data_IF_201074534926
#
_entry.id   IF_201074534926
#
_cell.length_a   1.000
_cell.length_b   1.000
_cell.length_c   1.000
_cell.angle_alpha   90.00
_cell.angle_beta   90.00
_cell.angle_gamma   90.00
#
_symmetry.space_group_name_H-M   'P 1'
#
loop_
_entity.id
_entity.type
_entity.pdbx_description
1 polymer ?
#
# COMPACT_ATOMS: atom_id res chain seq x y z
N UNK A 1 3.37 -11.42 12.94
CA UNK A 1 1.99 -11.19 12.44
C UNK A 1 2.12 -9.69 12.49
N UNK A 2 2.17 -8.86 11.48
CA UNK A 2 2.39 -7.71 11.38
C UNK A 2 0.82 -6.56 12.28
N UNK A 3 1.13 -5.40 13.00
CA UNK A 3 0.45 -4.62 13.56
C UNK A 3 -0.61 -3.52 12.53
N UNK A 4 -1.38 -3.06 12.96
CA UNK A 4 -2.18 -2.46 11.79
C UNK A 4 -1.40 -1.32 11.25
N UNK A 5 -0.40 -0.27 12.18
CA UNK A 5 0.26 0.28 11.17
C UNK A 5 1.55 -0.11 10.13
N UNK A 6 1.64 -1.25 10.61
CA UNK A 6 2.67 -2.02 9.78
C UNK A 6 2.03 -2.10 8.36
N UNK A 7 0.80 -2.72 8.52
CA UNK A 7 -0.40 -3.07 7.47
C UNK A 7 -0.30 -2.09 6.74
N UNK A 8 -0.71 -1.05 7.25
CA UNK A 8 -1.10 0.21 6.81
C UNK A 8 0.11 1.02 5.53
N UNK A 9 1.17 0.43 6.13
CA UNK A 9 2.54 1.17 5.34
C UNK A 9 2.75 0.50 4.14
N UNK A 10 2.44 -0.85 4.59
CA UNK A 10 2.69 -2.16 3.60
C UNK A 10 1.92 -2.16 2.55
N UNK A 11 0.48 -1.48 2.58
CA UNK A 11 -0.56 -1.60 1.68
C UNK A 11 -0.40 -0.07 1.08
N UNK A 12 0.19 0.95 1.48
CA UNK A 12 0.72 2.30 1.10
C UNK A 12 1.54 1.99 0.25
N UNK A 13 2.62 1.57 0.61
CA UNK A 13 3.94 1.15 -0.34
C UNK A 13 3.44 0.19 -1.48
N UNK A 14 2.66 -0.54 -1.59
CA UNK A 14 1.88 -1.18 -2.67
C UNK A 14 1.27 -0.52 -3.95
N UNK A 15 0.68 0.08 -3.18
CA UNK A 15 -0.29 1.47 -3.70
C UNK A 15 0.26 2.59 -4.37
N UNK A 16 1.52 2.82 -3.85
CA UNK A 16 2.26 3.53 -4.64
C UNK A 16 3.36 2.82 -5.86
N UNK A 17 3.79 1.67 -5.58
CA UNK A 17 4.38 1.03 -6.34
C UNK A 17 3.43 0.30 -7.44
N UNK A 18 2.23 0.30 -7.23
CA UNK A 18 1.13 -0.53 -8.29
C UNK A 18 0.96 0.80 -9.38
N UNK A 19 0.65 2.27 -9.12
CA UNK A 19 0.43 3.77 -9.78
C UNK A 19 1.68 4.43 -9.96
N UNK A 20 2.78 4.60 -9.83
CA UNK A 20 3.27 5.05 -10.09
C UNK A 20 5.28 5.05 -9.80
N UNK A 21 5.71 3.68 -10.83
CA UNK A 21 6.79 3.26 -10.48
C UNK A 21 7.35 3.63 -11.94
N UNK A 22 8.86 3.78 -11.92
CA UNK A 22 9.72 3.84 -12.52
C UNK A 22 10.69 2.34 -12.81
N UNK A 23 10.88 2.12 -14.02
CA UNK A 23 12.03 0.86 -14.37
C UNK A 23 12.95 0.95 -13.01
N UNK A 24 13.61 2.29 -13.31
CA UNK A 24 14.93 2.58 -11.98
C UNK A 24 14.58 2.03 -10.54
N UNK A 25 13.14 2.04 -10.35
CA UNK A 25 12.84 1.58 -8.90
C UNK A 25 12.59 -0.21 -8.89
N UNK A 26 12.60 -0.57 -10.02
CA UNK A 26 12.56 -1.83 -9.92
C UNK A 26 13.61 -2.17 -10.03
N UNK A 27 14.73 -2.02 -10.96
CA UNK A 27 15.99 -2.11 -10.86
C UNK A 27 16.64 -2.16 -9.16
N UNK A 28 16.29 -1.14 -8.71
CA UNK A 28 16.81 -1.03 -7.13
C UNK A 28 15.92 -1.81 -6.54
N UNK A 29 14.77 -1.99 -6.70
CA UNK A 29 14.28 -3.19 -5.79
C UNK A 29 14.42 -4.70 -6.77
N UNK A 30 15.20 -5.02 -7.29
CA UNK A 30 15.78 -6.65 -7.89
C UNK A 30 14.61 -7.15 -8.56
N UNK A 31 13.82 -6.31 -9.13
CA UNK A 31 12.33 -7.06 -9.30
C UNK A 31 12.49 -6.41 -10.89
N UNK A 32 11.86 -7.71 -11.90
CA UNK A 32 12.13 -7.94 -13.38
C UNK A 32 10.91 -8.10 -13.57
N UNK A 33 9.67 -7.90 -12.83
CA UNK A 33 8.33 -7.95 -13.45
C UNK A 33 7.72 -6.31 -13.59
N UNK A 34 7.35 -6.40 -15.03
CA UNK A 34 6.81 -4.95 -14.90
C UNK A 34 5.30 -4.96 -15.37
N UNK A 35 4.62 -3.79 -15.32
CA UNK A 35 3.43 -4.10 -16.17
C UNK A 35 1.94 -4.75 -15.59
N UNK A 36 1.68 -5.11 -16.24
CA UNK A 36 -0.08 -5.89 -15.79
C UNK A 36 0.64 -6.95 -14.59
N UNK A 37 1.60 -7.67 -14.89
CA UNK A 37 2.03 -8.78 -14.50
C UNK A 37 2.30 -8.05 -13.00
N UNK A 38 3.29 -7.06 -12.96
CA UNK A 38 3.64 -6.42 -11.12
C UNK A 38 2.29 -5.78 -10.66
N UNK A 39 0.90 -5.12 -10.98
CA UNK A 39 0.09 -4.23 -11.17
C UNK A 39 -0.54 -5.58 -10.51
N UNK A 40 -0.61 -6.52 -11.00
CA UNK A 40 -2.05 -7.80 -10.57
C UNK A 40 -0.93 -8.38 -9.05
N UNK A 41 0.51 -8.56 -8.99
CA UNK A 41 0.79 -9.07 -8.02
C UNK A 41 0.90 -7.83 -6.60
N UNK A 42 1.35 -6.74 -6.87
CA UNK A 42 0.75 -5.76 -5.77
C UNK A 42 -0.86 -5.64 -5.55
N UNK A 43 -1.74 -5.91 -6.14
CA UNK A 43 -2.81 -6.20 -5.97
C UNK A 43 -3.19 -7.08 -4.96
N UNK A 44 -2.69 -8.77 -5.82
CA UNK A 44 -2.81 -9.76 -4.89
C UNK A 44 -2.35 -9.61 -3.53
N UNK A 45 -1.03 -8.58 -3.18
CA UNK A 45 -0.18 -8.66 -1.97
C UNK A 45 -1.01 -7.88 -1.23
N UNK A 46 -2.16 -7.02 -2.11
CA UNK A 46 -2.98 -6.16 -1.14
C UNK A 46 -4.32 -6.76 -0.71
N UNK A 47 -4.52 -7.77 -1.22
CA UNK A 47 -6.42 -8.65 -0.84
C UNK A 47 -5.22 -9.54 0.18
N UNK A 48 -4.38 -9.66 0.00
CA UNK A 48 -4.01 -10.45 1.12
C UNK A 48 -3.83 -10.10 2.85
N UNK A 49 -3.71 -8.68 2.68
CA UNK A 49 -3.47 -7.76 3.70
C UNK A 49 -4.85 -7.41 4.50
N UNK A 50 -5.90 -6.81 3.51
CA UNK A 50 -6.94 -6.29 3.49
C UNK A 50 -8.08 -7.14 3.50
N UNK A 51 -7.99 -8.03 2.66
CA UNK A 51 -9.05 -9.06 2.22
C UNK A 51 -9.55 -9.22 0.78
N UNK A 52 -10.14 -10.24 0.19
CA UNK A 52 -10.43 -10.28 -0.75
C UNK A 52 -11.71 -9.17 -1.21
N UNK A 53 -11.58 -8.49 -2.67
CA UNK A 53 -12.41 -7.23 -2.71
C UNK A 53 -11.93 -5.59 -2.31
N UNK A 54 -10.34 -6.26 -1.99
CA UNK A 54 -9.90 -4.47 -2.01
C UNK A 54 -10.06 -3.43 -2.72
N UNK A 55 -10.95 -2.57 -1.90
CA UNK A 55 -11.53 -1.54 -2.43
C UNK A 55 -10.30 0.25 -2.03
N UNK A 56 -9.23 0.06 -3.49
CA UNK A 56 -8.30 1.70 -3.42
C UNK A 56 -8.91 2.83 -2.66
N UNK A 57 -10.09 2.84 -3.26
CA UNK A 57 -10.51 4.69 -2.88
C UNK A 57 -11.04 4.42 -1.59
N UNK A 58 -11.61 3.61 -0.97
CA UNK A 58 -12.34 3.39 0.65
C UNK A 58 -11.16 3.04 1.64
N UNK A 59 -10.07 2.41 1.23
CA UNK A 59 -8.64 2.05 1.55
C UNK A 59 -7.58 3.69 1.91
N UNK A 60 -7.73 4.01 0.64
CA UNK A 60 -6.80 5.26 1.22
C UNK A 60 -7.15 6.23 2.03
N UNK A 61 -8.72 6.21 2.00
CA UNK A 61 -9.11 7.54 2.67
C UNK A 61 -9.59 6.78 4.22
N UNK A 62 -9.11 5.23 4.28
CA UNK A 62 -8.93 4.96 5.74
C UNK A 62 -7.44 4.70 6.35
N UNK A 63 -7.14 5.36 5.16
CA UNK A 63 -5.31 5.59 5.75
C UNK A 63 -4.95 6.46 6.09
N UNK A 64 -5.87 7.67 5.23
CA UNK A 64 -5.25 8.80 5.46
C UNK A 64 -5.83 9.35 6.45
N UNK A 65 -7.18 8.84 7.28
CA UNK A 65 -7.87 9.41 8.34
C UNK A 65 -6.99 8.54 9.39
N UNK A 66 -6.14 7.32 9.10
CA UNK A 66 -5.35 7.08 10.29
C UNK A 66 -4.36 7.81 10.24
N UNK A 67 -3.57 7.97 9.46
CA UNK A 67 -2.64 9.07 9.68
C UNK A 67 -2.92 10.73 10.07
N UNK A 68 -3.92 10.85 9.65
CA UNK A 68 -4.46 12.28 10.75
C UNK A 68 -4.78 12.06 11.86
N UNK A 69 -5.59 10.54 12.11
CA UNK A 69 -5.30 10.47 13.99
C UNK A 69 -3.80 10.54 15.11
N UNK A 70 -2.80 9.82 13.80
CA UNK A 70 -1.67 9.83 15.03
C UNK A 70 -1.00 11.31 14.83
N UNK A 71 -1.34 12.05 13.60
CA UNK A 71 -1.07 13.56 13.70
C UNK A 71 -1.94 14.44 14.73
N UNK A 72 -3.07 14.42 15.00
CA UNK A 72 -3.92 14.84 16.17
C UNK A 72 -2.93 14.79 17.79
N UNK A 73 -2.48 15.31 17.93
CA UNK A 73 -2.06 15.57 19.60
C UNK A 73 -3.32 15.38 20.65
N UNK A 74 -3.10 14.54 21.35
CA UNK A 74 -4.33 14.04 22.51
C UNK A 74 -4.68 15.20 22.90
N UNK A 75 -5.69 16.30 22.48
CA UNK A 75 -5.96 17.02 23.70
C UNK A 75 -6.17 16.74 25.04
N UNK A 76 -4.89 17.45 26.01
CA UNK A 76 -5.17 17.21 27.26
C UNK A 76 -6.32 18.11 27.51
#
# INVERSE_FOLDING_TARGET
MFNETERNIITMALMYLKNDYTEDDLADLGMECKGILLERMCQEMIEDFVGPTWDEEATAKNIEQYQLKLFREPKE
#
